data_IF_586226985968
#
_entry.id   IF_586226985968
#
_cell.length_a   1.000
_cell.length_b   1.000
_cell.length_c   1.000
_cell.angle_alpha   90.00
_cell.angle_beta   90.00
_cell.angle_gamma   90.00
#
_symmetry.space_group_name_H-M   'P 1'
#
loop_
_entity.id
_entity.type
_entity.pdbx_description
1 polymer ?
#
# COMPACT_ATOMS: atom_id res chain seq x y z
N UNK A 1 3.59 34.88 -10.97
CA UNK A 1 4.84 34.36 -10.15
C UNK A 1 5.74 34.79 -9.14
N UNK A 2 5.32 34.81 -7.83
CA UNK A 2 5.85 35.21 -6.48
C UNK A 2 5.62 34.15 -5.43
N UNK A 3 6.75 33.30 -5.38
CA UNK A 3 7.86 32.15 -4.71
C UNK A 3 7.70 32.45 -3.37
N UNK A 4 7.12 32.29 -2.42
CA UNK A 4 7.31 32.26 -1.16
C UNK A 4 8.56 31.03 -0.43
N UNK A 5 9.56 31.13 -0.30
CA UNK A 5 10.59 30.31 0.41
C UNK A 5 11.16 30.68 1.97
N UNK A 6 10.18 29.94 2.87
CA UNK A 6 10.13 30.02 4.07
C UNK A 6 11.87 29.21 4.63
N UNK A 7 12.67 30.57 5.33
CA UNK A 7 13.91 30.43 5.43
C UNK A 7 14.03 29.28 7.12
N UNK A 8 15.14 28.91 7.13
CA UNK A 8 15.45 27.97 8.03
C UNK A 8 15.98 28.84 9.16
N UNK A 9 15.51 28.29 10.36
CA UNK A 9 16.17 29.01 11.79
C UNK A 9 17.35 28.18 12.58
N UNK A 10 18.46 27.86 12.14
CA UNK A 10 19.66 27.42 12.90
C UNK A 10 19.66 28.31 14.73
N UNK A 11 19.52 27.64 15.21
CA UNK A 11 19.29 28.17 16.70
C UNK A 11 20.16 27.54 17.84
N UNK A 12 21.47 27.53 18.23
CA UNK A 12 22.65 26.78 19.07
C UNK A 12 22.15 26.60 20.20
N UNK A 13 23.01 25.96 21.00
CA UNK A 13 23.41 25.49 22.36
C UNK A 13 22.77 25.50 23.50
N UNK A 14 22.80 24.54 24.43
CA UNK A 14 23.68 25.04 26.00
C UNK A 14 23.93 23.25 26.47
N UNK A 15 24.49 22.99 26.34
CA UNK A 15 25.78 22.53 27.87
C UNK A 15 25.10 21.64 29.16
N UNK A 16 25.24 20.35 28.80
CA UNK A 16 25.60 19.52 29.97
C UNK A 16 26.84 18.60 29.74
N UNK A 17 28.19 18.94 30.56
CA UNK A 17 29.54 18.36 30.29
C UNK A 17 29.39 17.46 31.85
N UNK A 18 29.66 15.86 31.88
CA UNK A 18 30.32 15.31 32.70
C UNK A 18 30.70 14.08 31.99
N UNK A 19 31.90 13.92 32.29
CA UNK A 19 33.24 12.84 31.85
C UNK A 19 32.89 11.20 31.67
N UNK A 20 33.70 10.50 31.05
CA UNK A 20 34.65 9.77 31.15
C UNK A 20 34.33 8.36 31.72
N UNK A 21 34.81 7.43 30.80
CA UNK A 21 34.80 5.99 30.99
C UNK A 21 35.27 5.83 29.61
N UNK A 22 37.01 5.03 29.75
CA UNK A 22 37.43 4.47 28.60
C UNK A 22 37.06 2.87 28.81
N UNK A 23 36.48 2.40 27.54
CA UNK A 23 36.41 0.63 27.57
C UNK A 23 36.92 0.13 26.47
N UNK A 24 38.04 -0.05 26.10
CA UNK A 24 38.80 -1.15 24.77
C UNK A 24 38.05 -2.47 24.93
N UNK A 25 37.43 -2.59 23.69
CA UNK A 25 37.15 -4.00 23.51
C UNK A 25 36.95 -4.43 22.03
N UNK A 26 37.90 -4.49 21.38
CA UNK A 26 37.94 -5.15 19.90
C UNK A 26 37.37 -6.27 20.11
N UNK A 27 36.07 -6.29 19.14
CA UNK A 27 35.49 -7.97 18.91
C UNK A 27 35.47 -7.75 16.95
N UNK A 28 36.33 -8.45 16.64
CA UNK A 28 36.14 -8.85 15.22
C UNK A 28 35.48 -10.23 15.39
N UNK A 29 34.38 -10.15 15.13
CA UNK A 29 33.62 -11.37 14.42
C UNK A 29 32.80 -11.21 13.22
N UNK A 30 33.51 -12.14 12.04
CA UNK A 30 32.10 -11.71 10.68
C UNK A 30 31.59 -11.44 9.86
N UNK A 31 32.13 -11.59 8.54
CA UNK A 31 31.49 -10.82 7.36
C UNK A 31 30.69 -12.42 7.05
N UNK A 32 29.43 -12.50 7.27
CA UNK A 32 28.96 -13.47 6.60
C UNK A 32 27.41 -12.74 5.09
N UNK A 33 27.55 -12.82 4.13
CA UNK A 33 26.85 -13.17 3.31
C UNK A 33 25.18 -12.05 3.42
N UNK A 34 25.29 -10.98 2.23
CA UNK A 34 24.37 -11.38 1.69
C UNK A 34 22.75 -11.41 1.10
N UNK A 35 21.76 -10.19 0.45
CA UNK A 35 20.75 -10.33 0.92
C UNK A 35 19.94 -11.18 0.58
N UNK A 36 18.64 -11.12 1.82
CA UNK A 36 16.96 -11.03 0.80
C UNK A 36 16.31 -10.08 1.90
N UNK A 37 16.19 -9.29 1.22
CA UNK A 37 14.45 -8.92 0.26
C UNK A 37 13.62 -9.77 0.84
N UNK A 38 12.58 -8.78 1.29
CA UNK A 38 11.41 -9.29 1.04
C UNK A 38 10.49 -10.75 1.23
N UNK A 39 9.97 -11.18 2.51
CA UNK A 39 8.64 -11.75 2.47
C UNK A 39 8.01 -11.38 3.46
N UNK A 40 7.00 -10.19 3.14
CA UNK A 40 6.15 -9.84 4.38
C UNK A 40 4.41 -10.54 3.58
N UNK A 41 4.49 -10.99 2.99
CA UNK A 41 3.09 -11.24 2.09
C UNK A 41 2.52 -12.30 2.87
N UNK A 42 1.79 -12.21 4.12
CA UNK A 42 1.05 -13.10 4.77
C UNK A 42 -0.04 -13.36 3.85
N UNK A 43 -0.23 -14.34 3.15
CA UNK A 43 -1.28 -14.61 2.48
C UNK A 43 -2.44 -15.07 3.35
N UNK A 44 -3.57 -14.37 3.64
CA UNK A 44 -4.67 -14.19 3.97
C UNK A 44 -5.37 -15.62 3.36
N UNK A 45 -5.64 -17.15 3.97
CA UNK A 45 -6.19 -17.71 3.31
C UNK A 45 -7.39 -17.31 3.94
N UNK A 46 -8.94 -16.73 3.26
CA UNK A 46 -9.90 -16.92 3.84
C UNK A 46 -10.59 -15.60 2.49
N UNK A 47 -11.78 -16.58 2.52
CA UNK A 47 -12.87 -16.45 1.39
C UNK A 47 -12.76 -14.92 0.58
N UNK A 48 -12.74 -15.35 -0.98
CA UNK A 48 -12.19 -14.50 -1.29
C UNK A 48 -12.60 -12.85 -1.54
N UNK A 49 -12.55 -12.03 -0.62
CA UNK A 49 -13.03 -10.47 -0.63
C UNK A 49 -12.17 -9.99 -1.68
N UNK A 50 -13.02 -9.13 -2.70
CA UNK A 50 -12.42 -8.87 -4.28
C UNK A 50 -11.35 -7.90 -3.67
N UNK A 51 -9.79 -8.45 -3.76
CA UNK A 51 -8.87 -7.83 -2.93
C UNK A 51 -7.71 -7.50 -4.40
N UNK A 52 -7.52 -6.09 -4.55
CA UNK A 52 -6.29 -6.47 -5.89
C UNK A 52 -4.89 -5.52 -5.08
N UNK A 53 -3.94 -5.87 -5.06
CA UNK A 53 -2.33 -5.29 -5.24
C UNK A 53 -2.11 -4.68 -5.86
N UNK A 54 -2.11 -3.29 -5.54
CA UNK A 54 -1.30 -2.12 -6.13
C UNK A 54 0.30 -1.64 -5.66
N UNK A 55 1.07 -1.09 -5.54
CA UNK A 55 2.33 -0.47 -4.96
C UNK A 55 2.67 -1.07 -4.31
N UNK A 56 2.18 -2.17 -4.21
CA UNK A 56 2.75 -3.23 -2.77
C UNK A 56 1.49 -2.59 -1.38
N UNK A 57 0.76 -2.75 -2.11
CA UNK A 57 -0.59 -2.70 -0.77
C UNK A 57 -2.02 -3.10 -0.96
N UNK A 58 -2.67 -3.89 -0.64
CA UNK A 58 -3.60 -4.81 -0.80
C UNK A 58 -4.97 -3.75 -0.89
N UNK A 59 -5.71 -3.29 -1.90
CA UNK A 59 -6.94 -2.66 -1.40
C UNK A 59 -8.20 -3.80 -1.86
N UNK A 60 -9.13 -3.18 -0.76
CA UNK A 60 -10.42 -4.01 -0.96
C UNK A 60 -11.39 -3.48 -1.12
N UNK A 61 -12.71 -4.40 -1.82
CA UNK A 61 -13.88 -3.78 -2.77
C UNK A 61 -14.79 -2.95 -1.49
N UNK A 62 -14.81 -1.81 -2.27
CA UNK A 62 -16.30 -0.83 -1.45
C UNK A 62 -17.14 -1.20 -2.25
N UNK A 63 -18.12 -1.46 -1.91
CA UNK A 63 -19.51 -1.35 -2.56
C UNK A 63 -20.29 -0.41 -2.38
N UNK A 64 -21.43 -0.04 -3.28
CA UNK A 64 -22.58 0.73 -2.85
C UNK A 64 -21.89 2.44 -2.88
N UNK A 65 -21.11 2.73 -3.58
CA UNK A 65 -21.14 4.17 -3.42
C UNK A 65 -20.48 4.24 -5.21
N UNK A 66 -20.92 5.79 -5.22
CA UNK A 66 -20.37 6.62 -6.46
C UNK A 66 -19.43 7.38 -6.54
N UNK A 67 -18.87 7.15 -7.27
CA UNK A 67 -17.19 7.87 -7.54
C UNK A 67 -16.73 8.17 -9.23
N UNK A 68 -16.02 8.70 -9.36
CA UNK A 68 -15.52 8.78 -10.88
C UNK A 68 -14.18 8.49 -10.87
N UNK A 69 -14.02 8.11 -11.97
CA UNK A 69 -12.20 7.16 -12.75
C UNK A 69 -11.78 8.59 -13.33
N UNK A 70 -10.84 8.51 -12.68
CA UNK A 70 -9.81 9.53 -13.02
C UNK A 70 -8.60 9.19 -14.20
N UNK A 71 -7.12 9.65 -13.91
CA UNK A 71 -6.32 8.85 -14.95
C UNK A 71 -6.11 7.00 -15.03
N UNK A 72 -5.67 6.80 -15.46
CA UNK A 72 -4.67 5.96 -15.42
C UNK A 72 -3.43 5.34 -14.74
N UNK A 73 -3.24 5.00 -13.74
CA UNK A 73 -1.77 5.04 -12.47
C UNK A 73 -0.80 3.81 -13.39
N UNK A 74 -1.21 2.36 -13.67
CA UNK A 74 -0.06 1.40 -13.88
C UNK A 74 -0.83 0.17 -13.73
N UNK A 75 -0.10 -1.12 -13.55
CA UNK A 75 -0.56 -1.94 -13.25
C UNK A 75 -1.14 -2.46 -11.72
N UNK A 76 -2.11 -3.22 -11.81
CA UNK A 76 -2.40 -3.95 -10.58
C UNK A 76 -2.90 -5.03 -10.87
N UNK A 77 -2.59 -6.05 -9.90
CA UNK A 77 -3.20 -7.31 -9.76
C UNK A 77 -3.87 -7.84 -8.74
N UNK A 78 -4.99 -9.27 -9.28
CA UNK A 78 -5.72 -9.99 -7.92
C UNK A 78 -4.71 -10.94 -7.70
N UNK A 79 -5.00 -11.40 -6.34
CA UNK A 79 -4.28 -12.10 -6.03
C UNK A 79 -5.25 -13.51 -6.24
N UNK A 80 -4.11 -14.61 -6.61
CA UNK A 80 -5.43 -16.15 -6.61
C UNK A 80 -6.09 -16.05 -5.73
N UNK A 81 -7.48 -16.21 -6.03
CA UNK A 81 -8.62 -17.07 -5.22
C UNK A 81 -8.77 -18.42 -4.94
N UNK A 82 -7.92 -19.26 -4.38
CA UNK A 82 -8.20 -20.76 -3.62
C UNK A 82 -9.62 -20.67 -3.19
N UNK A 83 -10.77 -20.22 -3.77
CA UNK A 83 -12.38 -20.77 -3.46
C UNK A 83 -13.01 -21.89 -3.92
N UNK A 84 -11.89 -23.32 -4.66
CA UNK A 84 -12.44 -24.60 -5.49
C UNK A 84 -11.65 -25.48 -4.92
N UNK A 85 -11.52 -26.51 -3.89
CA UNK A 85 -11.10 -27.50 -3.13
C UNK A 85 -10.92 -28.43 -4.30
N UNK A 86 -10.19 -28.85 -5.20
CA UNK A 86 -9.68 -29.68 -6.18
C UNK A 86 -9.77 -29.37 -7.74
N UNK A 87 -9.53 -27.92 -7.49
CA UNK A 87 -9.72 -26.84 -8.96
C UNK A 87 -8.15 -26.60 -8.58
N UNK A 88 -7.18 -27.31 -9.52
CA UNK A 88 -5.81 -26.89 -9.61
C UNK A 88 -5.63 -25.49 -10.86
N UNK A 89 -6.13 -24.69 -10.79
CA UNK A 89 -6.20 -23.10 -11.93
C UNK A 89 -4.88 -22.95 -11.08
N UNK A 90 -3.75 -23.83 -11.34
CA UNK A 90 -2.17 -23.90 -11.27
C UNK A 90 -1.35 -23.08 -12.42
N UNK A 91 -2.32 -22.37 -13.34
CA UNK A 91 -1.74 -21.93 -14.63
C UNK A 91 -2.19 -20.57 -15.41
N UNK A 92 -3.33 -19.71 -14.28
CA UNK A 92 -3.23 -18.14 -14.61
C UNK A 92 -2.51 -17.59 -13.37
N UNK A 93 -1.65 -17.37 -13.82
CA UNK A 93 -0.76 -15.89 -12.88
C UNK A 93 -2.00 -14.85 -12.71
N UNK A 94 -1.87 -13.97 -11.40
CA UNK A 94 -2.80 -12.87 -11.66
C UNK A 94 -2.74 -12.25 -12.75
N UNK A 95 -4.05 -12.19 -13.90
CA UNK A 95 -3.94 -10.89 -15.10
C UNK A 95 -3.23 -9.94 -14.38
N UNK A 96 -2.96 -9.12 -14.92
CA UNK A 96 -2.50 -7.52 -14.99
C UNK A 96 -3.62 -7.03 -15.43
N UNK A 97 -4.06 -5.92 -14.42
CA UNK A 97 -5.70 -5.56 -14.87
C UNK A 97 -4.73 -3.72 -14.69
N UNK A 98 -5.58 -2.84 -15.22
CA UNK A 98 -4.85 -1.38 -15.24
C UNK A 98 -5.56 -0.53 -13.88
N UNK A 99 -4.84 -0.14 -12.70
CA UNK A 99 -5.27 0.48 -11.57
C UNK A 99 -5.09 1.97 -12.03
N UNK A 100 -6.53 3.04 -11.99
CA UNK A 100 -6.92 3.84 -11.92
C UNK A 100 -7.04 4.93 -10.52
N UNK A 101 -6.63 5.64 -10.83
CA UNK A 101 -7.20 7.00 -9.70
C UNK A 101 -8.65 7.17 -9.89
N UNK A 102 -8.84 7.29 -8.72
CA UNK A 102 -10.62 8.02 -8.08
C UNK A 102 -10.48 9.60 -7.73
N UNK A 103 -11.16 9.95 -8.40
CA UNK A 103 -11.04 12.04 -8.35
C UNK A 103 -11.65 12.21 -6.91
N UNK A 104 -10.54 13.16 -6.90
CA UNK A 104 -10.83 13.43 -5.12
C UNK A 104 -10.41 12.68 -3.73
N UNK A 105 -10.01 11.62 -4.19
CA UNK A 105 -9.15 10.46 -3.17
C UNK A 105 -7.62 10.44 -3.83
N UNK A 106 -6.78 10.10 -2.54
CA UNK A 106 -5.90 9.54 -2.77
C UNK A 106 -4.98 8.35 -3.31
N UNK A 107 -4.68 7.71 -3.93
CA UNK A 107 -4.62 6.51 -4.62
C UNK A 107 -3.89 5.53 -3.75
N UNK A 108 -3.34 6.04 -3.05
CA UNK A 108 -2.87 5.32 -1.14
C UNK A 108 -3.93 5.09 -0.47
N UNK A 109 -5.14 5.68 -0.46
CA UNK A 109 -6.11 5.15 -0.01
C UNK A 109 -6.99 4.35 -0.37
N UNK A 110 -7.45 4.61 -1.77
CA UNK A 110 -8.49 4.40 -2.66
C UNK A 110 -7.95 4.30 -4.36
N UNK A 111 -8.20 3.23 -4.99
CA UNK A 111 -7.90 2.99 -6.62
C UNK A 111 -9.72 2.49 -7.20
N UNK A 112 -9.33 2.71 -8.86
CA UNK A 112 -10.15 1.91 -9.58
C UNK A 112 -9.95 0.78 -9.93
N UNK A 113 -10.23 -0.15 -10.30
CA UNK A 113 -9.47 -1.22 -11.12
C UNK A 113 -10.78 -1.51 -11.79
N UNK A 114 -10.09 -2.10 -13.37
CA UNK A 114 -11.21 -2.73 -14.19
C UNK A 114 -11.10 -3.58 -13.64
N UNK A 115 -12.73 -4.94 -13.62
CA UNK A 115 -12.63 -6.36 -13.19
C UNK A 115 -13.17 -6.85 -14.38
N UNK A 116 -13.85 -6.36 -15.12
CA UNK A 116 -14.58 -6.69 -16.62
C UNK A 116 -14.08 -6.05 -17.60
N UNK A 117 -14.43 -6.34 -18.98
CA UNK A 117 -14.74 -4.87 -19.93
C UNK A 117 -15.37 -3.78 -19.83
N UNK A 118 -16.95 -3.91 -19.26
CA UNK A 118 -18.05 -3.40 -18.49
C UNK A 118 -18.26 -2.66 -17.13
N UNK A 119 -17.17 -3.43 -16.29
CA UNK A 119 -16.78 -3.12 -14.92
C UNK A 119 -15.78 -2.39 -14.28
N UNK A 120 -16.09 -1.33 -13.86
CA UNK A 120 -14.69 -0.88 -12.87
C UNK A 120 -15.67 -0.46 -11.57
N UNK A 121 -14.59 -1.14 -10.49
CA UNK A 121 -14.52 -1.38 -8.67
C UNK A 121 -14.18 -0.35 -8.31
N UNK A 122 -14.17 -0.02 -6.96
CA UNK A 122 -13.82 0.91 -5.91
C UNK A 122 -12.76 0.04 -5.24
N UNK A 123 -11.64 0.16 -4.92
CA UNK A 123 -11.17 -0.47 -3.86
C UNK A 123 -10.28 0.45 -3.33
N UNK A 124 -10.47 0.07 -1.72
CA UNK A 124 -9.75 0.91 -0.93
C UNK A 124 -8.83 0.13 -0.09
N UNK A 125 -7.77 0.71 1.05
CA UNK A 125 -7.12 0.29 1.93
C UNK A 125 -8.19 -0.04 3.01
N UNK A 126 -8.71 -0.98 3.93
CA UNK A 126 -9.24 -1.22 4.87
C UNK A 126 -8.07 -1.73 6.20
N UNK A 127 -7.67 -0.80 7.34
CA UNK A 127 -6.77 -0.62 7.91
C UNK A 127 -7.71 -1.47 8.86
N UNK A 128 -7.59 -2.49 9.78
CA UNK A 128 -8.48 -3.04 10.68
C UNK A 128 -9.58 -3.50 9.99
N UNK A 129 -10.28 -4.09 9.07
CA UNK A 129 -11.63 -4.06 8.29
C UNK A 129 -12.07 -2.84 8.46
N UNK A 130 -11.98 -1.42 8.26
CA UNK A 130 -13.06 -0.73 8.46
C UNK A 130 -12.25 0.60 7.47
N UNK A 131 -13.69 1.48 6.78
CA UNK A 131 -13.09 2.17 5.68
C UNK A 131 -12.72 3.62 6.49
N UNK A 132 -11.59 4.25 5.24
CA UNK A 132 -11.19 5.41 5.46
C UNK A 132 -12.64 6.32 5.54
N UNK A 133 -12.27 7.03 5.99
CA UNK A 133 -13.58 8.38 6.45
C UNK A 133 -13.23 9.25 4.82
N UNK A 134 -12.44 9.11 4.21
CA UNK A 134 -12.32 9.72 3.01
C UNK A 134 -13.53 9.00 1.96
N UNK A 135 -13.58 7.77 1.87
CA UNK A 135 -14.21 6.64 1.00
C UNK A 135 -15.48 6.95 2.06
N UNK A 136 -15.47 6.86 3.07
CA UNK A 136 -16.86 6.53 3.84
C UNK A 136 -17.93 7.74 3.57
N UNK A 137 -16.94 9.05 3.08
CA UNK A 137 -17.87 10.48 2.45
C UNK A 137 -18.43 9.94 1.18
N UNK A 138 -17.79 9.25 0.28
CA UNK A 138 -18.59 9.13 -0.81
C UNK A 138 -20.05 8.70 -0.82
N UNK A 139 -20.45 7.64 0.39
CA UNK A 139 -21.40 6.75 0.71
C UNK A 139 -22.48 7.66 1.10
N UNK A 140 -22.31 8.72 1.40
CA UNK A 140 -23.07 9.92 2.10
C UNK A 140 -23.62 11.24 1.03
N UNK A 141 -23.15 11.18 -0.04
CA UNK A 141 -23.29 12.11 -1.18
C UNK A 141 -23.97 12.20 -2.30
#
# INVERSE_FOLDING_TARGET
>A
MRIRISRRRDGDASTWSRRRVLYSGMVVVALTTACSAQSGGGEAEGSCAIAAMYGGRTYTQVVNVDFTVGKALGPAEFPPCNDTPGHNDDAAGPEPTTAYAVDGLNPRIAIAVRYTSDEVMLLAVQPGGSLPPEVKALARG
#
